data_IF_612515482606
#
_entry.id   IF_612515482606
#
_cell.length_a   1.000
_cell.length_b   1.000
_cell.length_c   1.000
_cell.angle_alpha   90.00
_cell.angle_beta   90.00
_cell.angle_gamma   90.00
#
_symmetry.space_group_name_H-M   'P 1'
#
loop_
_entity.id
_entity.type
_entity.pdbx_description
1 polymer ?
#
# COMPACT_ATOMS: atom_id res chain seq x y z
N UNK A 1 -12.78 10.72 8.50
CA UNK A 1 -12.85 9.49 8.10
C UNK A 1 -13.49 9.10 7.00
N UNK A 2 -13.77 8.67 6.09
CA UNK A 2 -14.75 8.03 4.98
C UNK A 2 -14.84 6.72 5.42
N UNK A 3 -15.71 6.26 5.71
CA UNK A 3 -16.31 4.52 5.74
C UNK A 3 -15.94 3.77 4.48
N UNK A 4 -15.73 2.85 4.08
CA UNK A 4 -15.95 1.82 3.27
C UNK A 4 -17.45 1.53 3.36
N UNK A 5 -17.47 2.04 1.58
CA UNK A 5 -19.38 1.45 0.99
C UNK A 5 -19.48 -0.22 1.51
N UNK A 6 -20.36 -0.84 2.61
CA UNK A 6 -21.18 -2.18 2.32
C UNK A 6 -21.80 -2.66 1.06
N UNK A 7 -22.12 -3.69 0.80
CA UNK A 7 -22.62 -3.95 -0.01
C UNK A 7 -24.21 -4.02 0.23
N UNK A 8 -24.82 -3.95 -0.96
CA UNK A 8 -26.81 -4.05 -0.46
C UNK A 8 -26.76 -5.16 0.26
N UNK A 9 -27.44 -4.77 1.17
CA UNK A 9 -28.06 -5.66 2.60
C UNK A 9 -27.13 -6.04 3.29
N UNK A 10 -26.05 -5.16 3.36
CA UNK A 10 -25.31 -5.35 5.11
C UNK A 10 -25.36 -4.23 5.54
N UNK A 11 -25.07 -4.66 6.87
CA UNK A 11 -25.11 -3.40 8.17
C UNK A 11 -23.93 -3.85 8.79
N UNK A 12 -23.34 -2.57 9.35
CA UNK A 12 -21.87 -2.30 10.18
C UNK A 12 -21.56 -3.88 10.89
N UNK A 13 -22.38 -4.18 11.56
CA UNK A 13 -22.09 -5.21 12.26
C UNK A 13 -22.00 -6.78 11.00
N UNK A 14 -22.18 -6.57 10.24
CA UNK A 14 -22.45 -7.48 9.03
C UNK A 14 -20.99 -7.46 8.78
N UNK A 15 -20.58 -6.23 8.46
CA UNK A 15 -18.97 -5.88 8.52
C UNK A 15 -17.55 -6.60 8.42
N UNK A 16 -17.22 -7.84 8.00
CA UNK A 16 -15.94 -8.17 7.57
C UNK A 16 -14.62 -8.00 6.61
N UNK A 17 -14.11 -6.94 7.09
CA UNK A 17 -13.29 -6.26 5.80
C UNK A 17 -11.74 -6.84 6.21
N UNK A 18 -11.29 -6.99 4.59
CA UNK A 18 -9.78 -7.47 4.66
C UNK A 18 -9.83 -6.52 3.32
N UNK A 19 -8.04 -6.61 3.24
CA UNK A 19 -7.28 -5.64 2.25
C UNK A 19 -6.50 -7.06 1.72
N UNK A 20 -6.39 -7.05 0.10
CA UNK A 20 -5.70 -7.48 -0.81
C UNK A 20 -4.71 -7.03 -0.86
N UNK A 21 -3.41 -7.28 -0.95
CA UNK A 21 -2.19 -6.56 -1.77
C UNK A 21 -1.85 -7.28 -2.75
N UNK A 22 -1.31 -6.53 -4.19
CA UNK A 22 -0.33 -7.16 -5.34
C UNK A 22 0.70 -6.13 -5.28
N UNK A 23 1.84 -6.99 -4.91
CA UNK A 23 3.40 -6.07 -5.36
C UNK A 23 3.59 -6.46 -6.82
N UNK A 24 4.01 -5.94 -7.74
CA UNK A 24 4.35 -5.95 -9.03
C UNK A 24 5.95 -7.04 -8.45
N UNK A 25 6.23 -7.97 -9.60
CA UNK A 25 7.12 -8.44 -9.86
C UNK A 25 8.24 -7.98 -9.98
N UNK A 26 8.93 -8.10 -8.92
CA UNK A 26 10.31 -6.97 -8.46
C UNK A 26 11.89 -8.43 -8.61
N UNK A 27 11.59 -9.04 -7.98
CA UNK A 27 12.37 -10.25 -7.55
C UNK A 27 12.31 -11.38 -8.75
N UNK A 28 11.35 -12.14 -8.32
CA UNK A 28 10.70 -13.21 -9.10
C UNK A 28 10.53 -12.71 -10.52
N UNK A 29 9.55 -13.32 -11.59
CA UNK A 29 8.72 -13.05 -13.14
C UNK A 29 7.21 -13.45 -12.05
N UNK A 30 7.05 -13.56 -10.88
CA UNK A 30 5.29 -13.82 -10.08
C UNK A 30 5.18 -12.30 -9.37
N UNK A 31 4.25 -11.70 -9.59
CA UNK A 31 4.16 -10.33 -8.74
C UNK A 31 3.68 -11.33 -6.76
N UNK A 32 4.52 -10.61 -6.10
CA UNK A 32 4.26 -10.82 -4.56
C UNK A 32 2.17 -10.32 -4.15
N UNK A 33 1.45 -11.47 -3.45
CA UNK A 33 0.54 -11.13 -3.28
C UNK A 33 0.32 -11.88 -1.56
N UNK A 34 -0.45 -11.14 -1.19
CA UNK A 34 -1.06 -11.69 0.39
C UNK A 34 -2.47 -10.93 0.50
N UNK A 35 -2.75 -11.11 1.62
CA UNK A 35 -3.90 -10.11 2.43
C UNK A 35 -3.87 -10.05 3.65
N UNK A 36 -4.35 -9.18 4.08
CA UNK A 36 -4.25 -8.75 5.99
C UNK A 36 -5.23 -10.00 6.54
N UNK A 37 -5.15 -9.87 7.94
CA UNK A 37 -6.63 -9.94 8.46
C UNK A 37 -7.74 -9.50 8.53
N UNK A 38 -8.51 -10.43 8.88
CA UNK A 38 -10.24 -9.91 8.50
C UNK A 38 -10.47 -9.08 10.14
N UNK A 39 -10.88 -8.30 9.78
CA UNK A 39 -11.59 -7.06 10.89
C UNK A 39 -12.75 -6.67 11.25
N UNK A 40 -13.78 -7.57 11.84
CA UNK A 40 -15.25 -8.08 11.77
C UNK A 40 -15.74 -6.46 12.61
N UNK A 41 -17.11 -6.26 12.28
CA UNK A 41 -18.22 -5.74 12.98
C UNK A 41 -17.70 -3.95 12.71
N UNK A 42 -16.81 -3.55 11.86
CA UNK A 42 -16.71 -2.20 11.56
C UNK A 42 -16.41 -1.78 9.64
N UNK A 43 -16.96 -0.65 9.06
CA UNK A 43 -16.29 -0.15 7.98
C UNK A 43 -15.71 0.93 8.24
N UNK A 44 -14.77 0.99 9.41
CA UNK A 44 -13.06 2.11 9.38
C UNK A 44 -12.14 0.89 9.78
N UNK A 45 -11.83 -0.24 9.76
CA UNK A 45 -11.57 -1.37 10.15
C UNK A 45 -9.38 -0.76 9.68
N UNK A 46 -8.81 -1.22 10.84
CA UNK A 46 -7.50 -0.24 11.47
C UNK A 46 -7.06 -1.99 10.90
N UNK A 47 -5.56 -2.00 10.60
CA UNK A 47 -4.90 -3.32 10.31
C UNK A 47 -3.58 -3.29 10.78
N UNK A 48 -3.38 -3.33 11.93
CA UNK A 48 -2.45 -3.87 13.11
C UNK A 48 -1.04 -4.50 12.11
N UNK A 49 -0.97 -4.93 11.43
CA UNK A 49 -0.31 -5.84 10.60
C UNK A 49 0.86 -5.05 9.61
N UNK A 50 2.01 -5.42 10.02
CA UNK A 50 3.22 -4.75 9.00
C UNK A 50 3.24 -6.19 7.82
N UNK A 51 3.61 -5.55 6.84
CA UNK A 51 3.99 -6.76 5.80
C UNK A 51 4.92 -6.57 4.75
N UNK A 52 5.99 -7.15 5.22
CA UNK A 52 7.46 -7.31 4.41
C UNK A 52 7.77 -7.98 2.78
N UNK A 53 7.64 -7.15 2.14
CA UNK A 53 7.65 -7.59 0.62
C UNK A 53 9.48 -7.42 0.40
N UNK A 54 9.53 -8.68 -0.17
CA UNK A 54 10.93 -8.60 -1.06
C UNK A 54 11.36 -7.47 -1.95
N UNK A 55 12.37 -7.03 -2.28
CA UNK A 55 12.94 -5.80 -3.01
C UNK A 55 14.27 -6.47 -4.13
N UNK A 56 14.97 -7.40 -3.09
CA UNK A 56 16.47 -8.44 -4.19
C UNK A 56 17.15 -7.28 -3.19
N UNK A 57 18.73 -7.72 -3.40
CA UNK A 57 19.63 -6.90 -2.52
C UNK A 57 20.70 -6.32 -3.61
N UNK A 58 21.38 -5.52 -3.49
CA UNK A 58 22.05 -4.27 -3.97
C UNK A 58 22.57 -4.24 -5.47
N UNK A 59 23.28 -5.16 -6.05
CA UNK A 59 23.85 -5.48 -7.29
C UNK A 59 22.49 -5.66 -8.10
N UNK A 60 21.40 -6.28 -8.17
CA UNK A 60 20.38 -6.41 -8.71
C UNK A 60 19.15 -5.22 -8.60
N UNK A 61 19.08 -4.55 -7.82
CA UNK A 61 18.51 -3.58 -7.37
C UNK A 61 18.14 -2.01 -8.20
N UNK A 62 18.53 -2.10 -9.28
CA UNK A 62 18.61 -0.41 -9.92
C UNK A 62 17.87 -1.01 -11.54
N UNK A 63 18.02 -1.62 -12.27
CA UNK A 63 17.25 -1.30 -13.47
C UNK A 63 15.50 -2.01 -13.45
N UNK A 64 15.45 -3.07 -12.91
CA UNK A 64 14.33 -3.99 -12.59
C UNK A 64 13.28 -2.81 -11.93
N UNK A 65 13.96 -2.80 -10.81
CA UNK A 65 12.92 -2.30 -9.21
C UNK A 65 12.80 -0.94 -9.93
N UNK A 66 13.81 -0.15 -10.04
CA UNK A 66 13.17 1.34 -10.88
C UNK A 66 12.50 1.74 -11.66
N UNK A 67 12.52 0.81 -12.55
CA UNK A 67 11.41 0.54 -13.71
C UNK A 67 10.05 0.32 -13.50
N UNK A 68 10.34 -0.63 -12.55
CA UNK A 68 8.70 -1.25 -11.69
C UNK A 68 8.20 0.24 -10.34
N UNK A 69 9.17 1.01 -9.92
CA UNK A 69 8.42 1.81 -9.32
C UNK A 69 8.39 3.33 -10.12
N UNK A 70 8.63 3.42 -11.23
CA UNK A 70 8.49 4.47 -12.31
C UNK A 70 6.49 3.76 -12.99
N UNK A 71 6.60 3.08 -13.06
CA UNK A 71 5.59 2.67 -13.98
C UNK A 71 4.27 1.79 -13.31
N UNK A 72 4.92 1.11 -12.24
CA UNK A 72 4.14 0.18 -11.69
C UNK A 72 3.56 0.76 -10.05
N UNK A 73 2.82 0.47 -9.42
CA UNK A 73 2.24 0.22 -7.82
C UNK A 73 2.07 -0.75 -7.41
N UNK A 74 1.68 -0.06 -6.04
CA UNK A 74 1.20 -1.62 -4.82
C UNK A 74 -0.37 -1.33 -4.79
N UNK A 75 -1.03 -1.91 -5.34
CA UNK A 75 -2.64 -2.53 -5.57
C UNK A 75 -2.69 -3.02 -4.28
N UNK A 76 -3.92 -2.51 -4.11
CA UNK A 76 -4.87 -3.18 -2.90
C UNK A 76 -5.99 -3.35 -3.67
N UNK A 77 -6.74 -4.38 -3.01
CA UNK A 77 -8.22 -4.34 -3.28
C UNK A 77 -8.61 -4.88 -1.74
N UNK A 78 -9.85 -4.22 -1.45
CA UNK A 78 -11.05 -4.18 0.20
C UNK A 78 -11.45 -5.17 -0.48
N UNK A 79 -12.01 -6.05 0.52
CA UNK A 79 -12.86 -7.27 0.15
C UNK A 79 -14.04 -6.91 1.76
N UNK A 80 -15.03 -7.43 1.69
CA UNK A 80 -16.18 -7.83 2.08
C UNK A 80 -16.07 -9.28 2.16
N UNK A 81 -15.64 -9.97 3.16
CA UNK A 81 -15.15 -11.74 3.51
C UNK A 81 -16.41 -12.32 3.43
N UNK A 82 -17.09 -12.89 2.70
CA UNK A 82 -18.40 -14.12 2.16
C UNK A 82 -18.13 -14.23 3.48
N UNK A 83 -19.51 -15.36 4.19
CA UNK A 83 -20.21 -16.01 5.16
C UNK A 83 -20.03 -17.57 4.72
N UNK A 84 -20.47 -18.54 5.09
CA UNK A 84 -20.31 -19.61 4.72
C UNK A 84 -21.02 -20.06 3.66
N UNK A 85 -20.18 -20.44 2.80
CA UNK A 85 -20.49 -20.55 1.41
C UNK A 85 -20.61 -19.16 0.50
N UNK A 86 -20.51 -18.06 0.67
CA UNK A 86 -20.60 -17.21 0.17
C UNK A 86 -19.39 -16.54 -0.50
N UNK A 87 -19.36 -16.00 -1.20
CA UNK A 87 -17.43 -15.46 -2.17
C UNK A 87 -17.55 -14.27 -1.04
N UNK A 88 -16.13 -14.00 -1.36
CA UNK A 88 -15.61 -12.75 -0.89
C UNK A 88 -16.31 -11.41 -1.93
N UNK A 89 -16.80 -10.43 -1.22
CA UNK A 89 -17.13 -9.23 -2.15
C UNK A 89 -16.09 -8.26 -2.38
N UNK A 90 -15.39 -7.60 -3.30
CA UNK A 90 -14.57 -6.74 -3.98
C UNK A 90 -15.44 -5.08 -3.14
N UNK A 91 -15.15 -4.37 -2.68
CA UNK A 91 -15.41 -2.82 -2.16
C UNK A 91 -15.12 -2.27 -2.83
N UNK A 92 -13.83 -2.19 -3.34
CA UNK A 92 -13.12 -1.29 -4.14
C UNK A 92 -11.56 -1.20 -4.34
N UNK A 93 -10.82 -0.71 -5.16
CA UNK A 93 -9.63 -1.04 -5.22
C UNK A 93 -8.80 0.50 -5.31
N UNK A 94 -7.67 0.64 -5.09
CA UNK A 94 -6.35 1.72 -4.85
C UNK A 94 -5.05 1.13 -5.20
N UNK A 95 -4.31 1.81 -5.70
CA UNK A 95 -3.33 1.42 -6.42
C UNK A 95 -2.11 2.99 -5.71
N UNK A 96 -1.07 2.48 -4.92
CA UNK A 96 -0.19 3.56 -4.53
C UNK A 96 0.72 3.50 -5.56
N UNK A 97 1.22 4.68 -5.59
CA UNK A 97 2.40 4.50 -6.85
C UNK A 97 3.59 5.05 -6.23
N UNK A 98 4.61 3.59 -6.61
CA UNK A 98 5.91 3.81 -5.88
C UNK A 98 6.95 4.54 -6.11
N UNK A 99 7.11 5.91 -7.28
CA UNK A 99 7.95 6.67 -7.33
C UNK A 99 8.32 7.51 -6.36
N UNK A 100 7.34 7.88 -5.38
CA UNK A 100 7.95 8.79 -4.54
C UNK A 100 8.71 8.03 -3.68
N UNK A 101 9.29 6.90 -3.16
CA UNK A 101 10.11 5.91 -2.84
C UNK A 101 11.50 6.05 -3.69
N UNK A 102 11.51 6.78 -4.51
CA UNK A 102 12.89 7.23 -5.25
C UNK A 102 13.47 8.17 -4.23
N UNK A 103 12.72 9.07 -3.90
CA UNK A 103 13.55 10.53 -3.59
C UNK A 103 13.22 10.33 -1.65
N UNK A 104 12.27 9.36 -1.24
CA UNK A 104 11.86 9.77 0.53
C UNK A 104 11.60 7.53 0.71
N UNK A 105 12.74 8.05 1.80
CA UNK A 105 12.27 6.26 2.88
C UNK A 105 11.35 5.78 3.11
N UNK A 106 9.95 6.76 2.73
CA UNK A 106 8.80 6.51 3.45
C UNK A 106 7.46 7.17 2.80
N UNK A 107 6.69 6.57 2.31
CA UNK A 107 5.73 7.14 1.58
C UNK A 107 4.48 7.08 2.46
N UNK A 108 3.45 8.00 3.50
CA UNK A 108 2.68 7.91 3.92
C UNK A 108 1.18 8.80 2.91
N UNK A 109 0.18 8.04 2.44
CA UNK A 109 -0.92 8.43 1.71
C UNK A 109 -2.07 8.04 2.03
N UNK A 110 -3.45 8.83 1.72
CA UNK A 110 -4.72 8.10 1.93
C UNK A 110 -5.37 8.03 1.17
N UNK A 111 -5.88 7.12 -0.23
CA UNK A 111 -6.55 6.91 -1.69
C UNK A 111 -7.78 6.89 -1.70
N UNK A 112 -8.61 7.20 -2.26
CA UNK A 112 -10.28 6.84 -2.18
C UNK A 112 -10.14 5.46 -2.47
N UNK A 113 -11.01 4.45 -2.29
CA UNK A 113 -11.51 3.83 -3.24
C UNK A 113 -12.17 3.99 -4.39
N UNK A 114 -11.90 2.54 -5.62
CA UNK A 114 -12.17 2.90 -6.84
C UNK A 114 -12.37 1.54 -7.50
N UNK A 115 -13.63 1.86 -8.35
CA UNK A 115 -14.03 0.59 -9.51
C UNK A 115 -14.16 1.11 -10.82
N UNK A 116 -12.87 0.72 -11.27
CA UNK A 116 -12.56 1.16 -12.06
C UNK A 116 -12.07 2.44 -12.30
N UNK A 117 -12.75 3.60 -12.98
CA UNK A 117 -12.09 5.06 -12.88
C UNK A 117 -13.10 5.82 -12.02
N UNK A 118 -14.07 5.03 -11.61
CA UNK A 118 -15.07 5.92 -10.46
C UNK A 118 -14.84 5.46 -9.13
N UNK A 119 -15.03 6.90 -8.23
CA UNK A 119 -14.89 6.34 -6.82
C UNK A 119 -15.74 6.05 -5.83
N UNK A 120 -15.85 5.08 -5.39
CA UNK A 120 -17.10 3.99 -4.64
C UNK A 120 -17.29 4.35 -3.24
N UNK A 121 -16.47 5.23 -2.58
CA UNK A 121 -16.40 5.73 -1.83
C UNK A 121 -15.99 5.09 -0.68
N UNK A 122 -15.25 5.48 1.04
CA UNK A 122 -14.00 5.31 1.75
C UNK A 122 -13.11 5.02 1.41
N UNK A 123 -12.15 5.39 2.25
CA UNK A 123 -10.82 5.61 1.75
C UNK A 123 -9.75 4.50 2.43
N UNK A 124 -8.68 4.19 2.11
CA UNK A 124 -7.53 3.60 2.43
C UNK A 124 -6.65 4.31 2.53
N UNK A 125 -5.56 4.28 3.63
CA UNK A 125 -4.80 4.56 4.44
C UNK A 125 -3.71 3.72 4.70
N UNK A 126 -2.60 4.03 4.09
CA UNK A 126 -1.37 3.38 4.13
C UNK A 126 0.12 4.11 4.42
N UNK A 127 0.73 3.06 4.89
CA UNK A 127 1.92 3.63 5.13
C UNK A 127 3.45 2.60 4.40
N UNK A 128 3.99 3.05 3.96
CA UNK A 128 5.40 2.42 2.74
C UNK A 128 6.67 2.75 3.15
N UNK A 129 7.38 1.99 3.45
CA UNK A 129 8.66 1.78 3.97
C UNK A 129 9.52 1.39 3.47
N UNK A 130 10.84 1.59 3.23
CA UNK A 130 11.92 1.09 2.42
C UNK A 130 13.23 1.52 3.06
N UNK A 131 14.38 0.50 3.26
CA UNK A 131 15.47 1.03 3.92
C UNK A 131 16.60 2.22 3.91
N UNK A 132 16.43 2.67 2.57
CA UNK A 132 16.87 3.29 1.62
C UNK A 132 16.16 3.69 0.36
N UNK A 133 16.31 5.10 0.28
CA UNK A 133 15.66 5.32 -1.21
C UNK A 133 16.21 4.70 -2.60
N UNK A 134 15.28 4.54 -3.54
CA UNK A 134 15.93 3.35 -4.29
C UNK A 134 16.43 4.48 -5.74
N UNK A 135 16.26 5.81 -6.09
CA UNK A 135 16.66 6.47 -7.18
C UNK A 135 17.89 6.45 -6.73
N UNK A 136 19.15 6.77 -7.67
CA UNK A 136 20.66 7.47 -7.48
C UNK A 136 20.45 8.76 -6.99
N UNK A 137 19.62 8.90 -6.04
CA UNK A 137 19.55 9.98 -5.34
C UNK A 137 21.21 9.77 -4.54
N UNK A 138 22.09 11.05 -5.19
CA UNK A 138 23.43 11.23 -4.74
C UNK A 138 22.39 11.98 -3.44
N UNK A 139 23.29 11.69 -2.17
CA UNK A 139 22.79 12.02 -1.06
C UNK A 139 22.83 13.51 -0.77
N UNK A 140 21.65 14.26 -1.28
CA UNK A 140 21.72 15.56 -1.30
C UNK A 140 22.33 15.96 -0.46
N UNK A 141 23.64 17.12 -0.38
CA UNK A 141 24.44 17.35 0.52
C UNK A 141 23.46 18.65 0.67
N UNK A 142 22.62 18.68 1.58
CA UNK A 142 21.71 19.57 2.29
C UNK A 142 22.56 20.58 2.75
N UNK A 143 23.70 21.47 2.83
CA UNK A 143 24.40 22.31 3.43
C UNK A 143 23.72 23.04 4.40
N UNK A 144 22.80 22.36 5.66
CA UNK A 144 22.79 23.21 7.02
C UNK A 144 23.73 23.91 7.66
N UNK A 145 23.49 25.26 8.37
CA UNK A 145 24.63 25.98 8.74
C UNK A 145 24.28 25.34 10.24
N UNK A 146 25.46 24.24 10.44
CA UNK A 146 25.50 23.39 11.82
C UNK A 146 26.10 24.71 12.80
N UNK A 147 25.73 24.76 13.94
CA UNK A 147 26.13 25.12 14.61
C UNK A 147 27.45 24.37 15.68
N UNK A 148 28.52 24.25 14.87
CA UNK A 148 29.93 23.66 15.78
C UNK A 148 29.89 24.36 16.71
N UNK A 149 30.25 23.41 18.16
CA UNK A 149 30.58 23.98 19.54
C UNK A 149 31.80 23.06 19.66
N UNK A 150 32.91 23.80 19.43
CA UNK A 150 34.64 23.54 20.04
C UNK A 150 34.67 23.39 21.56
N UNK A 151 35.07 22.37 22.25
CA UNK A 151 35.82 22.86 23.41
C UNK A 151 37.03 23.09 23.88
#
# INVERSE_FOLDING_TARGET
>A
MRDVPLPSGYEVHHANIFVRYTFPPVVSDQPQTGKTKTVANTTSPQFAESIILNIGSGKSRNSKLQRVFKRGGLKFEVYQKGGFMRSDKLLGTCEWKLEKLEQSAELEESLPLKEGRKAVGGLLSAKIRIREPIGDAKAQSIAQKWLILDS
#
